data_IF_720073703634
#
_entry.id   IF_720073703634
#
_cell.length_a   1.000
_cell.length_b   1.000
_cell.length_c   1.000
_cell.angle_alpha   90.00
_cell.angle_beta   90.00
_cell.angle_gamma   90.00
#
_symmetry.space_group_name_H-M   'P 1'
#
loop_
_entity.id
_entity.type
_entity.pdbx_description
1 polymer ?
#
# COMPACT_ATOMS: atom_id res chain seq x y z
N UNK A 1 4.41 -15.63 7.53
CA UNK A 1 3.30 -14.75 7.78
C UNK A 1 3.02 -13.59 6.81
N UNK A 2 3.53 -13.27 6.11
CA UNK A 2 3.80 -12.15 5.17
C UNK A 2 2.71 -12.81 4.29
N UNK A 3 3.17 -14.15 3.56
CA UNK A 3 2.25 -14.77 2.43
C UNK A 3 0.55 -14.71 2.81
N UNK A 4 -0.13 -14.71 3.83
CA UNK A 4 -1.60 -14.04 4.27
C UNK A 4 -1.95 -12.94 3.72
N UNK A 5 -1.38 -11.72 3.76
CA UNK A 5 -0.70 -10.53 3.71
C UNK A 5 -0.84 -10.67 2.25
N UNK A 6 0.12 -11.07 1.77
CA UNK A 6 0.16 -11.07 0.16
C UNK A 6 -1.00 -11.63 -0.43
N UNK A 7 -1.55 -12.69 -0.59
CA UNK A 7 -2.79 -13.15 -0.60
C UNK A 7 -4.06 -12.15 -0.68
N UNK A 8 -3.92 -11.74 0.23
CA UNK A 8 -5.14 -11.33 0.17
C UNK A 8 -5.06 -9.67 -0.88
N UNK A 9 -3.62 -9.22 -0.21
CA UNK A 9 -3.37 -8.08 -1.21
C UNK A 9 -3.52 -8.46 -3.19
N UNK A 10 -3.27 -9.52 -3.25
CA UNK A 10 -3.29 -9.86 -4.58
C UNK A 10 -4.66 -9.86 -5.30
N UNK A 11 -5.42 -10.52 -4.08
CA UNK A 11 -6.86 -10.76 -4.31
C UNK A 11 -7.73 -9.37 -4.74
N UNK A 12 -7.15 -8.57 -3.28
CA UNK A 12 -7.90 -7.60 -3.49
C UNK A 12 -7.50 -6.68 -4.97
N UNK A 13 -6.45 -6.79 -4.80
CA UNK A 13 -6.10 -5.68 -5.95
C UNK A 13 -6.69 -6.19 -7.80
N UNK A 14 -6.65 -7.61 -7.69
CA UNK A 14 -7.17 -7.89 -8.89
C UNK A 14 -9.01 -7.67 -8.79
N UNK A 15 -9.47 -8.06 -7.59
CA UNK A 15 -11.02 -7.51 -7.30
C UNK A 15 -11.26 -5.95 -7.74
N UNK A 16 -10.18 -5.27 -7.44
CA UNK A 16 -10.32 -4.00 -7.39
C UNK A 16 -10.11 -3.21 -8.61
N UNK A 17 -9.10 -4.00 -9.44
CA UNK A 17 -9.06 -3.91 -11.36
C UNK A 17 -10.56 -3.84 -11.48
N UNK A 18 -10.96 -5.27 -11.64
CA UNK A 18 -12.13 -6.35 -11.91
C UNK A 18 -13.15 -4.75 -11.71
N UNK A 19 -13.48 -4.46 -10.56
CA UNK A 19 -14.61 -3.30 -10.19
C UNK A 19 -14.29 -2.18 -11.52
N UNK A 20 -13.46 -1.45 -11.40
CA UNK A 20 -12.85 -0.17 -12.11
C UNK A 20 -13.21 -0.58 -13.24
N UNK A 21 -13.12 -1.79 -13.72
CA UNK A 21 -13.57 -2.17 -15.09
C UNK A 21 -14.88 -1.98 -15.81
N UNK A 22 -15.02 -2.61 -14.95
CA UNK A 22 -16.99 -2.92 -14.50
C UNK A 22 -17.65 -1.25 -14.40
N UNK A 23 -17.28 -0.66 -13.78
CA UNK A 23 -17.68 0.70 -13.40
C UNK A 23 -17.44 1.36 -14.46
N UNK A 24 -16.03 1.01 -15.15
CA UNK A 24 -16.15 2.05 -16.62
C UNK A 24 -17.01 1.84 -17.49
N UNK A 25 -17.33 0.39 -17.70
CA UNK A 25 -17.91 -0.26 -19.08
C UNK A 25 -19.65 0.52 -18.72
N UNK A 26 -19.88 -0.08 -17.55
CA UNK A 26 -21.71 0.24 -17.13
C UNK A 26 -21.65 1.98 -17.04
N UNK A 27 -20.91 2.58 -16.44
CA UNK A 27 -21.26 4.25 -16.07
C UNK A 27 -20.44 5.06 -16.62
N UNK A 28 -18.97 4.97 -16.83
CA UNK A 28 -17.97 5.63 -16.92
C UNK A 28 -17.98 6.10 -18.86
N UNK A 29 -18.30 4.93 -19.35
CA UNK A 29 -17.91 5.21 -20.90
C UNK A 29 -19.27 6.23 -21.91
N UNK A 30 -20.39 6.18 -20.72
CA UNK A 30 -21.39 6.63 -21.56
C UNK A 30 -21.37 7.90 -20.86
N UNK A 31 -20.63 8.39 -19.78
CA UNK A 31 -20.81 10.19 -18.74
C UNK A 31 -18.75 10.13 -19.64
N UNK A 32 -18.90 9.88 -20.41
CA UNK A 32 -17.85 11.12 -21.42
C UNK A 32 -16.11 10.71 -20.45
N UNK A 33 -16.01 9.58 -19.73
CA UNK A 33 -15.08 9.24 -19.14
C UNK A 33 -14.14 8.48 -20.52
N UNK A 34 -13.25 8.94 -20.85
CA UNK A 34 -12.08 8.65 -21.61
C UNK A 34 -10.89 7.88 -20.77
N UNK A 35 -9.83 6.88 -21.77
CA UNK A 35 -9.25 6.07 -20.95
C UNK A 35 -7.88 6.85 -21.33
N UNK A 36 -7.99 8.25 -21.71
CA UNK A 36 -6.73 8.75 -21.67
C UNK A 36 -6.76 9.53 -20.61
N UNK A 37 -7.86 9.94 -19.67
CA UNK A 37 -7.70 11.27 -18.12
C UNK A 37 -7.41 10.21 -17.00
N UNK A 38 -7.08 8.73 -17.43
CA UNK A 38 -6.68 7.74 -16.19
C UNK A 38 -5.16 7.83 -15.91
N UNK A 39 -4.11 8.87 -17.01
CA UNK A 39 -3.14 8.55 -16.81
C UNK A 39 -2.00 7.44 -17.00
N UNK A 40 -2.65 6.22 -17.29
CA UNK A 40 -1.95 5.16 -17.65
C UNK A 40 -1.09 4.86 -18.86
N UNK A 41 -1.17 5.79 -19.86
CA UNK A 41 -0.67 6.34 -20.82
C UNK A 41 0.71 6.31 -20.71
N UNK A 42 1.81 5.59 -21.05
CA UNK A 42 3.29 5.71 -20.47
C UNK A 42 4.01 4.93 -21.78
N UNK A 43 4.93 5.42 -22.04
CA UNK A 43 6.04 5.12 -23.16
C UNK A 43 7.29 3.72 -22.35
N UNK A 44 7.82 2.72 -22.72
CA UNK A 44 8.69 1.88 -21.51
C UNK A 44 9.82 2.74 -21.41
N UNK A 45 10.18 3.48 -22.12
CA UNK A 45 11.87 4.68 -21.96
C UNK A 45 11.22 5.56 -20.57
N UNK A 46 9.84 6.38 -20.04
CA UNK A 46 9.31 6.72 -19.33
C UNK A 46 9.11 5.83 -18.27
N UNK A 47 8.24 4.44 -18.07
CA UNK A 47 8.45 3.48 -17.41
C UNK A 47 9.72 3.12 -16.68
N UNK A 48 10.92 2.98 -16.94
CA UNK A 48 11.87 2.63 -16.58
C UNK A 48 12.72 4.23 -16.05
N UNK A 49 12.46 5.37 -16.47
CA UNK A 49 13.14 6.32 -15.39
C UNK A 49 12.08 6.67 -14.49
N UNK A 50 10.71 6.24 -13.92
CA UNK A 50 9.96 6.33 -13.21
C UNK A 50 10.32 5.29 -12.27
N UNK A 51 10.84 4.00 -12.58
CA UNK A 51 11.37 3.29 -11.82
C UNK A 51 12.87 3.82 -10.69
N UNK A 52 13.69 4.10 -11.74
CA UNK A 52 14.75 4.84 -11.34
C UNK A 52 14.60 5.75 -10.76
N UNK A 53 13.32 6.72 -10.71
CA UNK A 53 13.20 7.77 -9.70
C UNK A 53 12.36 6.93 -8.64
N UNK A 54 12.08 6.09 -8.17
CA UNK A 54 11.34 5.62 -7.63
C UNK A 54 12.68 4.69 -6.50
N UNK A 55 13.10 4.03 -7.27
CA UNK A 55 14.62 3.40 -6.30
C UNK A 55 15.28 4.56 -5.68
N UNK A 56 15.70 5.65 -6.79
CA UNK A 56 16.35 6.77 -5.93
C UNK A 56 15.95 7.27 -4.60
N UNK A 57 13.86 7.30 -4.37
CA UNK A 57 13.54 7.85 -3.40
C UNK A 57 13.58 6.62 -2.46
N UNK A 58 13.33 5.69 -2.34
CA UNK A 58 13.47 4.41 -1.60
C UNK A 58 14.83 4.42 -1.15
N UNK A 59 16.16 4.09 -1.92
CA UNK A 59 17.60 4.62 -1.26
C UNK A 59 17.48 5.71 -0.30
N UNK A 60 16.84 7.25 -0.87
CA UNK A 60 17.24 8.28 0.17
C UNK A 60 16.69 7.85 1.04
N UNK A 61 15.48 7.74 1.21
CA UNK A 61 14.82 7.26 2.45
C UNK A 61 15.33 6.35 3.34
N UNK A 62 15.59 4.99 2.99
CA UNK A 62 16.79 4.21 3.95
C UNK A 62 17.77 4.48 4.08
N UNK A 63 18.85 5.64 3.34
CA UNK A 63 19.67 6.48 3.73
C UNK A 63 19.82 7.23 4.77
N UNK A 64 18.24 7.58 4.78
CA UNK A 64 17.98 9.04 5.76
C UNK A 64 17.93 8.04 7.13
N UNK A 65 17.02 7.34 7.53
CA UNK A 65 16.63 5.93 8.17
C UNK A 65 18.20 6.18 9.05
N UNK A 66 18.83 5.71 8.24
CA UNK A 66 20.23 4.85 8.31
C UNK A 66 20.95 5.70 9.53
N UNK A 67 20.95 6.87 8.76
CA UNK A 67 22.34 8.03 9.32
C UNK A 67 21.37 8.91 10.08
N UNK A 68 19.65 8.62 10.54
CA UNK A 68 19.63 9.24 11.49
C UNK A 68 19.93 8.41 12.62
N UNK A 69 19.89 6.96 12.69
CA UNK A 69 20.56 6.21 13.58
C UNK A 69 21.92 5.43 14.09
N UNK A 70 22.54 6.17 12.96
CA UNK A 70 24.20 6.53 12.79
C UNK A 70 24.33 7.85 14.19
N UNK A 71 24.19 8.84 13.96
CA UNK A 71 24.36 10.12 14.46
C UNK A 71 23.48 10.26 15.95
N UNK A 72 22.29 9.78 16.08
CA UNK A 72 21.13 10.37 16.94
C UNK A 72 20.57 9.02 17.37
N UNK A 73 21.04 8.07 17.15
CA UNK A 73 20.53 6.91 17.96
C UNK A 73 19.36 6.86 18.18
N UNK A 74 18.60 7.00 17.16
CA UNK A 74 17.14 7.16 17.39
C UNK A 74 16.34 6.07 16.76
N UNK A 75 15.84 4.85 16.90
CA UNK A 75 14.81 4.10 16.21
C UNK A 75 13.43 3.96 15.23
N UNK A 76 13.67 4.45 14.52
CA UNK A 76 11.96 4.52 14.02
C UNK A 76 10.97 3.50 14.32
N UNK A 77 11.01 2.60 15.03
CA UNK A 77 10.34 1.60 14.96
C UNK A 77 8.94 2.20 16.22
N UNK A 78 7.97 2.57 15.26
CA UNK A 78 6.47 2.85 16.46
C UNK A 78 5.37 2.06 16.29
N UNK A 79 4.94 1.20 17.60
CA UNK A 79 3.65 -0.01 17.34
C UNK A 79 4.24 -0.94 16.46
N UNK A 80 3.70 -0.94 15.36
CA UNK A 80 4.32 -2.16 14.45
C UNK A 80 4.50 -1.33 12.91
N UNK A 81 4.37 -0.28 12.77
CA UNK A 81 5.29 0.42 11.89
C UNK A 81 6.82 0.50 12.03
N UNK A 82 7.32 -0.51 11.58
CA UNK A 82 9.33 -0.03 11.77
C UNK A 82 9.63 0.40 10.46
N UNK A 83 10.55 1.20 10.45
CA UNK A 83 12.01 1.31 9.65
C UNK A 83 12.87 0.80 9.79
N UNK A 84 13.00 -0.34 10.25
CA UNK A 84 14.47 -0.77 10.95
C UNK A 84 15.52 -0.15 10.45
N UNK A 85 16.74 0.40 10.80
CA UNK A 85 17.69 0.88 10.70
C UNK A 85 19.29 -0.15 10.66
N UNK A 86 18.43 -1.46 10.92
CA UNK A 86 19.44 -2.93 10.39
C UNK A 86 18.26 -3.94 10.15
N UNK A 87 18.78 -4.36 8.82
CA UNK A 87 17.62 -5.56 8.09
C UNK A 87 19.04 -6.82 7.80
N UNK A 88 18.80 -8.06 7.76
CA UNK A 88 19.81 -9.08 7.45
C UNK A 88 19.61 -8.80 5.53
N UNK A 89 20.72 -8.91 4.66
CA UNK A 89 20.13 -8.83 3.23
C UNK A 89 19.71 -9.77 3.00
N UNK A 90 19.36 -10.80 3.20
CA UNK A 90 18.35 -11.77 2.81
C UNK A 90 16.99 -11.89 2.47
N UNK A 91 16.97 -10.44 3.34
CA UNK A 91 15.62 -9.93 3.35
C UNK A 91 15.82 -9.13 1.29
N UNK A 92 16.43 -8.19 1.34
CA UNK A 92 16.18 -8.04 0.02
C UNK A 92 16.18 -8.69 -1.22
N UNK A 93 16.04 -10.20 -0.90
CA UNK A 93 16.09 -11.16 -1.88
C UNK A 93 14.32 -11.39 -1.85
N UNK A 94 14.39 -11.41 -0.22
CA UNK A 94 12.46 -12.00 -0.36
C UNK A 94 11.79 -10.80 -0.43
N UNK A 95 12.18 -9.27 -0.57
CA UNK A 95 11.93 -8.28 -0.66
C UNK A 95 11.14 -8.09 -2.39
N UNK A 96 12.35 -8.56 -3.29
CA UNK A 96 12.09 -8.63 -4.47
C UNK A 96 10.90 -9.88 -5.51
N UNK A 97 10.51 -10.78 -4.19
CA UNK A 97 9.75 -11.59 -4.58
C UNK A 97 8.57 -11.32 -4.14
N UNK A 98 8.18 -10.30 -3.04
CA UNK A 98 6.98 -9.72 -3.22
C UNK A 98 6.76 -8.57 -3.19
N UNK A 99 7.43 -8.00 -3.62
CA UNK A 99 7.37 -6.37 -4.73
C UNK A 99 6.08 -6.65 -5.49
N UNK A 100 7.00 -7.55 -6.70
CA UNK A 100 5.85 -7.74 -7.89
C UNK A 100 4.54 -7.94 -7.85
N UNK A 101 4.57 -8.91 -6.81
CA UNK A 101 2.86 -9.58 -6.35
C UNK A 101 2.09 -8.22 -5.42
N UNK A 102 3.02 -7.94 -4.70
CA UNK A 102 2.16 -6.48 -3.74
C UNK A 102 1.81 -5.37 -4.85
N UNK A 103 2.77 -5.08 -5.68
CA UNK A 103 2.87 -4.13 -6.86
C UNK A 103 0.74 -3.65 -7.34
N UNK A 104 0.75 -5.39 -7.86
CA UNK A 104 -0.30 -5.35 -8.55
C UNK A 104 -1.45 -4.57 -7.49
N UNK A 105 -1.59 -4.41 -6.47
CA UNK A 105 -2.60 -4.03 -5.16
C UNK A 105 -2.36 -2.64 -4.91
N UNK A 106 -0.91 -2.02 -4.94
CA UNK A 106 -0.66 -0.85 -5.14
C UNK A 106 -0.91 -0.26 -5.90
N UNK A 107 -0.70 -0.49 -7.51
CA UNK A 107 -1.15 -0.33 -8.78
C UNK A 107 -2.58 0.32 -8.89
N UNK A 108 -3.07 -1.23 -8.45
CA UNK A 108 -4.93 -1.07 -8.23
C UNK A 108 -5.26 0.00 -7.50
N UNK A 109 -4.98 0.55 -6.28
CA UNK A 109 -5.17 1.64 -5.41
C UNK A 109 -5.20 2.62 -6.49
N UNK A 110 -3.72 2.65 -6.22
CA UNK A 110 -3.45 4.40 -7.64
C UNK A 110 -4.22 4.66 -8.55
N UNK A 111 -4.80 3.80 -9.56
CA UNK A 111 -5.66 3.78 -10.51
C UNK A 111 -6.61 4.14 -10.13
N UNK A 112 -7.85 3.11 -9.26
CA UNK A 112 -8.49 3.74 -8.51
C UNK A 112 -8.73 5.15 -8.03
N UNK A 113 -7.74 5.10 -7.25
CA UNK A 113 -7.35 6.97 -6.63
C UNK A 113 -7.39 7.81 -7.32
N UNK A 114 -6.45 7.97 -8.18
CA UNK A 114 -6.51 8.83 -9.25
C UNK A 114 -7.83 8.98 -10.97
N UNK A 115 -7.99 7.79 -11.41
CA UNK A 115 -9.44 7.76 -11.88
C UNK A 115 -10.58 8.25 -11.66
N UNK A 116 -10.95 7.30 -10.49
CA UNK A 116 -12.63 7.05 -10.47
C UNK A 116 -12.63 7.58 -9.17
N UNK A 117 -12.00 8.39 -8.21
CA UNK A 117 -12.26 9.05 -7.00
C UNK A 117 -11.87 10.58 -7.51
N UNK A 118 -12.58 11.28 -8.70
CA UNK A 118 -11.91 12.59 -9.00
C UNK A 118 -13.68 13.26 -9.48
N UNK A 119 -14.40 13.85 -8.47
CA UNK A 119 -15.70 14.11 -8.62
C UNK A 119 -15.53 15.50 -8.82
N UNK A 120 -16.20 16.62 -9.79
CA UNK A 120 -16.02 17.57 -9.92
C UNK A 120 -17.00 18.77 -8.99
N UNK A 121 -16.61 19.65 -8.31
CA UNK A 121 -16.62 20.35 -7.32
C UNK A 121 -16.77 19.71 -5.42
N UNK A 122 -15.95 18.84 -5.57
CA UNK A 122 -15.49 18.22 -4.20
C UNK A 122 -13.78 18.89 -3.55
N UNK A 123 -14.83 19.12 -2.81
CA UNK A 123 -13.31 19.71 -1.61
C UNK A 123 -12.37 18.05 -1.55
N UNK A 124 -10.79 18.42 -2.18
CA UNK A 124 -10.08 17.58 -2.16
C UNK A 124 -9.94 16.79 -0.41
N UNK A 125 -9.74 17.34 0.41
CA UNK A 125 -9.52 17.42 1.67
C UNK A 125 -10.75 15.61 2.26
N UNK A 126 -12.00 16.26 1.24
CA UNK A 126 -12.72 15.77 1.78
C UNK A 126 -12.83 13.82 1.44
N UNK A 127 -12.24 14.54 -0.61
CA UNK A 127 -12.29 12.80 -1.18
C UNK A 127 -10.76 12.43 -0.51
N UNK A 128 -9.69 13.34 -0.67
CA UNK A 128 -8.65 12.04 0.41
C UNK A 128 -9.10 11.09 1.58
N UNK A 129 -9.86 11.94 2.90
CA UNK A 129 -10.41 11.12 3.72
C UNK A 129 -11.44 9.83 3.79
N UNK A 130 -12.31 10.25 2.39
CA UNK A 130 -12.98 9.26 2.11
C UNK A 130 -12.22 7.97 1.30
N UNK A 131 -11.20 8.14 0.79
CA UNK A 131 -10.31 7.17 -0.17
C UNK A 131 -9.57 6.80 1.34
N UNK A 132 -9.18 6.57 1.92
CA UNK A 132 -8.29 6.83 3.27
C UNK A 132 -9.18 6.06 3.77
N UNK A 133 -10.39 6.22 4.36
CA UNK A 133 -11.23 5.26 4.75
C UNK A 133 -11.86 4.43 4.34
N UNK A 134 -11.88 4.68 2.72
CA UNK A 134 -12.39 2.96 1.75
C UNK A 134 -11.77 2.47 1.75
N UNK A 135 -9.68 2.65 1.86
CA UNK A 135 -8.76 1.45 1.61
C UNK A 135 -8.71 0.96 3.41
N UNK A 136 -9.00 1.52 3.87
CA UNK A 136 -8.75 0.67 5.38
C UNK A 136 -9.72 0.34 6.61
N UNK A 137 -11.38 0.53 5.91
CA UNK A 137 -12.48 0.26 6.91
C UNK A 137 -12.45 -1.27 6.77
N UNK A 138 -12.39 -1.70 5.22
CA UNK A 138 -12.19 -3.14 5.77
C UNK A 138 -11.50 -4.21 6.71
N UNK A 139 -10.59 -3.35 6.71
CA UNK A 139 -9.29 -4.08 7.92
C UNK A 139 -9.73 -3.88 9.06
N UNK A 140 -10.37 -2.24 9.23
CA UNK A 140 -10.99 -2.00 10.80
C UNK A 140 -12.24 -3.03 11.48
N UNK A 141 -13.04 -3.35 10.30
CA UNK A 141 -13.77 -4.55 10.41
C UNK A 141 -13.51 -5.60 11.19
N UNK A 142 -12.15 -6.23 10.71
CA UNK A 142 -11.83 -7.25 10.82
C UNK A 142 -11.04 -7.17 12.35
N UNK A 143 -10.57 -6.13 12.98
CA UNK A 143 -9.92 -6.27 13.74
C UNK A 143 -11.43 -5.69 14.93
N UNK A 144 -12.15 -5.32 14.59
CA UNK A 144 -13.50 -4.57 15.30
C UNK A 144 -14.29 -5.94 15.83
N UNK A 145 -14.32 -6.73 14.69
CA UNK A 145 -14.75 -8.11 14.97
C UNK A 145 -14.09 -8.94 15.98
N UNK A 146 -13.52 -9.23 16.01
CA UNK A 146 -11.67 -9.67 17.10
C UNK A 146 -11.95 -9.34 18.19
N UNK A 147 -11.79 -7.82 18.94
CA UNK A 147 -11.72 -7.33 19.64
C UNK A 147 -12.99 -7.24 20.48
N UNK A 148 -14.03 -7.16 19.58
CA UNK A 148 -15.57 -7.25 20.39
C UNK A 148 -15.45 -8.57 20.50
N UNK A 149 -15.75 -9.66 20.16
CA UNK A 149 -15.81 -11.47 20.14
C UNK A 149 -15.02 -11.14 21.79
N UNK A 150 -13.67 -10.83 21.70
CA UNK A 150 -12.76 -10.97 22.81
C UNK A 150 -13.42 -10.54 24.25
N UNK A 151 -14.12 -9.15 24.07
CA UNK A 151 -14.60 -8.42 25.14
C UNK A 151 -16.00 -8.58 25.41
N UNK A 152 -16.90 -9.48 24.67
CA UNK A 152 -18.21 -10.11 24.74
C UNK A 152 -18.04 -11.68 25.52
N UNK A 153 -16.86 -12.42 24.91
CA UNK A 153 -16.84 -13.80 25.48
C UNK A 153 -15.38 -14.15 26.27
N UNK A 154 -14.72 -12.92 26.47
CA UNK A 154 -13.48 -13.83 26.75
C UNK A 154 -12.28 -14.52 25.97
N UNK A 155 -12.69 -14.77 24.55
CA UNK A 155 -11.84 -15.66 23.71
C UNK A 155 -11.93 -14.73 22.38
N UNK A 156 -10.67 -15.05 21.62
CA UNK A 156 -10.69 -14.27 20.27
C UNK A 156 -11.39 -14.70 19.44
N UNK A 157 -12.04 -14.11 18.47
CA UNK A 157 -12.90 -14.51 17.44
C UNK A 157 -12.34 -15.70 16.22
N UNK A 158 -11.31 -15.24 15.97
CA UNK A 158 -10.51 -15.76 14.78
C UNK A 158 -9.44 -16.62 16.07
N UNK A 159 -9.90 -18.17 16.41
CA UNK A 159 -8.64 -18.62 17.26
C UNK A 159 -7.41 -19.18 16.32
N UNK A 160 -7.89 -19.35 15.30
CA UNK A 160 -6.37 -20.05 14.33
C UNK A 160 -6.25 -18.89 13.72
N UNK A 161 -5.10 -18.58 13.74
CA UNK A 161 -4.05 -17.65 13.05
C UNK A 161 -3.94 -16.18 13.27
N UNK A 162 -4.70 -16.29 14.84
CA UNK A 162 -4.75 -15.07 15.69
C UNK A 162 -3.64 -13.89 15.42
N UNK A 163 -2.63 -14.24 15.35
CA UNK A 163 -1.38 -13.23 14.95
C UNK A 163 -1.45 -12.54 13.99
N UNK A 164 -2.33 -13.02 12.73
CA UNK A 164 -2.37 -12.22 11.72
C UNK A 164 -3.29 -10.87 11.40
N UNK A 165 -4.27 -10.95 12.68
CA UNK A 165 -4.70 -9.94 13.31
C UNK A 165 -3.74 -8.88 13.64
N UNK A 166 -3.12 -9.45 14.45
CA UNK A 166 -2.58 -8.32 15.66
C UNK A 166 -1.16 -7.65 14.10
N UNK A 167 -0.89 -8.42 13.25
CA UNK A 167 -0.09 -7.44 11.86
C UNK A 167 -1.22 -6.29 11.63
N UNK A 168 -2.26 -6.31 11.39
CA UNK A 168 -3.24 -5.24 10.99
C UNK A 168 -3.44 -4.24 11.64
N UNK A 169 -2.58 -4.16 12.93
CA UNK A 169 -2.77 -2.00 13.67
C UNK A 169 -1.24 -2.03 12.94
N UNK A 170 -0.49 -2.46 12.40
CA UNK A 170 0.44 -1.98 11.48
C UNK A 170 0.24 -1.62 9.98
N UNK A 171 -0.78 -2.34 9.73
CA UNK A 171 -1.03 -2.21 7.97
C UNK A 171 -2.08 -1.04 7.84
N UNK A 172 -3.07 -1.16 9.30
CA UNK A 172 -4.40 -0.04 8.64
C UNK A 172 -4.12 1.42 8.63
N UNK A 173 -2.58 1.82 9.83
CA UNK A 173 -2.12 3.02 9.33
C UNK A 173 -1.71 3.06 8.05
N UNK A 174 -0.78 2.14 7.14
CA UNK A 174 0.07 2.21 5.90
C UNK A 174 -1.06 2.53 5.22
N UNK A 175 -2.29 1.70 5.06
CA UNK A 175 -3.65 2.09 3.97
C UNK A 175 -4.48 2.98 3.97
N UNK A 176 -4.67 3.88 5.15
CA UNK A 176 -4.85 4.53 5.26
C UNK A 176 -4.62 6.22 4.71
N UNK A 177 -3.36 5.73 4.66
CA UNK A 177 -2.11 6.86 4.29
C UNK A 177 -1.69 6.69 3.08
N UNK A 178 -2.32 5.86 2.01
CA UNK A 178 -1.54 4.90 1.04
C UNK A 178 -2.43 6.04 -0.21
N UNK A 179 -3.30 6.01 0.10
CA UNK A 179 -4.11 7.27 -1.37
C UNK A 179 -4.06 8.66 -1.25
N UNK A 180 -3.42 8.95 0.08
CA UNK A 180 -2.78 10.07 0.08
C UNK A 180 -1.30 10.44 -0.95
N UNK A 181 -0.73 9.55 -0.53
CA UNK A 181 0.87 9.30 -1.18
C UNK A 181 0.37 9.38 -2.81
N UNK A 182 -0.32 7.81 -3.06
CA UNK A 182 -0.36 8.16 -4.49
C UNK A 182 -1.14 8.95 -5.49
N UNK A 183 -2.20 10.24 -4.56
CA UNK A 183 -2.71 11.40 -5.20
C UNK A 183 -1.43 12.87 -5.19
N UNK A 184 -0.50 12.43 -4.22
CA UNK A 184 0.49 13.72 -4.41
C UNK A 184 1.24 13.56 -5.11
N UNK A 185 1.88 11.97 -5.53
CA UNK A 185 2.72 11.63 -7.02
C UNK A 185 1.99 11.78 -8.10
N UNK A 186 0.87 11.37 -8.18
CA UNK A 186 0.14 11.83 -9.49
C UNK A 186 -0.18 13.05 -9.70
N UNK A 187 -0.26 14.17 -8.89
CA UNK A 187 -0.57 15.59 -9.54
C UNK A 187 1.25 15.93 -9.52
N UNK A 188 1.45 15.22 -9.11
CA UNK A 188 3.69 15.58 -9.35
C UNK A 188 3.55 15.59 -11.09
N UNK A 189 3.33 14.36 -11.49
CA UNK A 189 3.90 13.37 -12.70
C UNK A 189 2.51 13.71 -13.77
N UNK A 190 1.49 13.22 -13.39
CA UNK A 190 0.23 12.66 -14.31
C UNK A 190 0.00 11.71 -14.70
N UNK A 191 1.04 10.69 -13.56
CA UNK A 191 1.00 9.49 -13.82
C UNK A 191 0.72 7.91 -12.77
N UNK A 192 0.19 6.88 -13.18
CA UNK A 192 -0.53 6.44 -11.89
C UNK A 192 0.60 5.80 -11.37
N UNK A 193 2.07 5.57 -11.93
CA UNK A 193 2.87 4.77 -11.55
C UNK A 193 3.97 5.04 -10.59
N UNK A 194 4.37 6.38 -10.07
CA UNK A 194 5.32 6.94 -9.21
C UNK A 194 4.92 6.03 -7.93
N UNK A 195 3.54 6.79 -7.75
CA UNK A 195 3.18 6.52 -6.68
C UNK A 195 3.23 5.09 -5.53
N UNK A 196 2.53 4.09 -6.76
CA UNK A 196 2.53 2.75 -6.13
C UNK A 196 4.17 2.15 -6.51
N UNK A 197 4.83 2.38 -7.13
CA UNK A 197 6.29 2.24 -7.40
C UNK A 197 6.90 2.38 -5.88
N UNK A 198 6.60 3.96 -5.72
CA UNK A 198 7.76 4.54 -4.12
C UNK A 198 7.10 3.88 -3.00
N UNK A 199 5.85 3.90 -2.94
CA UNK A 199 5.04 3.17 -1.67
C UNK A 199 5.26 1.45 -1.46
N UNK A 200 5.26 1.31 -2.70
CA UNK A 200 5.37 -0.68 -2.36
C UNK A 200 7.03 -0.50 -2.18
N UNK A 201 7.90 0.03 -2.88
CA UNK A 201 9.20 -0.39 -2.85
C UNK A 201 9.26 -0.04 -0.68
N UNK A 202 8.75 1.05 -0.67
CA UNK A 202 9.06 1.06 1.13
C UNK A 202 7.98 0.55 2.31
N UNK A 203 7.00 0.86 1.85
CA UNK A 203 6.13 -0.55 2.87
C UNK A 203 6.21 -1.63 2.89
N UNK A 204 6.84 -2.79 1.56
CA UNK A 204 7.38 -4.24 1.82
C UNK A 204 8.82 -3.85 2.70
N UNK A 205 9.55 -3.71 2.21
CA UNK A 205 10.67 -3.09 3.15
C UNK A 205 10.11 -3.17 4.61
N UNK A 206 9.52 -2.58 5.15
CA UNK A 206 8.97 -1.66 6.38
C UNK A 206 8.32 -2.85 6.91
N UNK A 207 7.67 -3.63 6.28
CA UNK A 207 6.62 -4.96 6.55
C UNK A 207 7.76 -5.96 7.05
N UNK A 208 8.39 -6.06 5.95
CA UNK A 208 9.22 -7.47 5.62
C UNK A 208 10.47 -7.08 7.00
N UNK A 209 10.56 -5.98 7.61
CA UNK A 209 11.89 -5.97 8.65
C UNK A 209 10.66 -5.51 10.09
N UNK A 210 9.10 -5.33 10.05
CA UNK A 210 8.73 -5.65 11.14
C UNK A 210 8.40 -6.85 11.66
N UNK A 211 9.26 -8.12 10.80
CA UNK A 211 8.19 -9.43 10.61
C UNK A 211 9.14 -10.52 10.57
N UNK A 212 8.84 -11.96 11.12
CA UNK A 212 9.66 -13.38 11.12
C UNK A 212 9.95 -13.54 9.42
N UNK A 213 10.51 -13.39 8.98
CA UNK A 213 10.54 -13.78 6.92
C UNK A 213 11.69 -15.13 7.87
N UNK A 214 11.12 -16.26 7.18
CA UNK A 214 11.99 -17.65 7.12
C UNK A 214 12.42 -17.58 5.53
N UNK A 215 13.97 -17.46 5.27
CA UNK A 215 14.09 -18.11 4.13
C UNK A 215 14.58 -19.44 3.60
N UNK A 216 13.93 -20.45 3.05
CA UNK A 216 14.06 -21.65 3.22
C UNK A 216 15.77 -21.46 2.38
N UNK A 217 16.62 -22.35 3.45
CA UNK A 217 18.17 -22.93 3.18
C UNK A 217 17.72 -23.91 2.45
#
# INVERSE_FOLDING_TARGET
>A
MNNAVLLWAVANGIIGLLLFFTTYWLYGKNNGVSPAMWGLRTNARELVKTFCLALAVAVAFYILVFASYGLFHTDFRFFFVSAAASFPTGMLAVALEYIPLFFIFYFANSVRVNSASRFEGEKEWLSMLIMGLGNSVGLVLIIAIQYFWLFATGTVFWTSEWLYINMLFGIIPMMFILPYFNRYFFRMTGKAYLGPMVTCLIFIMMMLTSNVCYIPL
#
